data_IF_890335423832
#
_entry.id   IF_890335423832
#
_cell.length_a   1.000
_cell.length_b   1.000
_cell.length_c   1.000
_cell.angle_alpha   90.00
_cell.angle_beta   90.00
_cell.angle_gamma   90.00
#
_symmetry.space_group_name_H-M   'P 1'
#
loop_
_entity.id
_entity.type
_entity.pdbx_description
1 polymer ?
#
# COMPACT_ATOMS: atom_id res chain seq x y z
N UNK A 1 -6.90 -2.29 -12.73
CA UNK A 1 -7.09 -3.92 -12.18
C UNK A 1 -7.34 -3.39 -10.89
N UNK A 2 -8.29 -4.42 -10.43
CA UNK A 2 -9.80 -4.31 -9.48
C UNK A 2 -8.89 -4.29 -8.34
N UNK A 3 -7.98 -5.32 -7.90
CA UNK A 3 -7.08 -4.87 -6.61
C UNK A 3 -7.13 -3.60 -5.75
N UNK A 4 -6.07 -2.73 -7.33
CA UNK A 4 -5.67 -1.11 -6.56
C UNK A 4 -7.23 -0.28 -6.39
N UNK A 5 -7.99 -0.77 -7.01
CA UNK A 5 -9.75 0.43 -6.62
C UNK A 5 -9.70 -0.19 -5.26
N UNK A 6 -9.76 -1.59 -4.82
CA UNK A 6 -9.99 -1.94 -2.95
C UNK A 6 -9.19 -1.88 -2.62
N UNK A 7 -7.56 -1.09 -2.83
CA UNK A 7 -6.37 -0.75 -2.43
C UNK A 7 -7.13 0.48 -1.70
N UNK A 8 -7.05 1.55 -2.67
CA UNK A 8 -7.43 2.66 -2.44
C UNK A 8 -8.79 3.21 -1.60
N UNK A 9 -9.95 2.07 -1.62
CA UNK A 9 -10.70 2.12 -1.26
C UNK A 9 -10.67 1.99 0.47
N UNK A 10 -9.58 1.22 0.92
CA UNK A 10 -9.25 0.81 2.29
C UNK A 10 -7.86 1.95 2.63
N UNK A 11 -7.30 3.06 1.61
CA UNK A 11 -6.75 3.82 2.10
C UNK A 11 -7.87 5.63 2.20
N UNK A 12 -8.96 5.33 1.30
CA UNK A 12 -9.65 6.16 1.73
C UNK A 12 -10.81 6.38 3.09
N UNK A 13 -10.73 4.86 3.40
CA UNK A 13 -11.69 4.67 4.71
C UNK A 13 -10.74 3.35 5.78
N UNK A 14 -9.73 4.08 6.37
CA UNK A 14 -9.34 3.21 6.88
C UNK A 14 -9.74 2.65 8.22
N UNK A 15 -9.70 1.40 8.69
CA UNK A 15 -9.75 1.36 9.93
C UNK A 15 -9.30 2.19 11.10
N UNK A 16 -8.16 2.96 11.33
CA UNK A 16 -7.50 3.56 11.81
C UNK A 16 -6.91 4.49 11.06
N UNK A 17 -6.70 6.03 11.32
CA UNK A 17 -5.86 6.91 10.78
C UNK A 17 -4.67 6.92 11.11
N UNK A 18 -3.90 6.93 10.05
CA UNK A 18 -2.48 6.80 10.30
C UNK A 18 -1.47 7.61 11.43
N UNK A 19 -0.95 7.01 12.29
CA UNK A 19 -0.36 7.86 13.41
C UNK A 19 1.28 7.40 13.60
N UNK A 20 2.08 8.32 12.45
CA UNK A 20 3.60 8.08 12.65
C UNK A 20 4.42 8.12 13.86
N UNK A 21 3.95 8.38 15.09
CA UNK A 21 4.57 8.27 16.31
C UNK A 21 4.55 6.82 17.16
N UNK A 22 3.13 6.40 16.35
CA UNK A 22 2.64 5.04 16.75
C UNK A 22 3.05 3.84 16.50
N UNK A 23 3.22 3.80 14.67
CA UNK A 23 3.25 3.38 13.85
C UNK A 23 4.15 3.58 13.16
N UNK A 24 4.39 2.15 12.37
CA UNK A 24 5.34 2.73 11.23
C UNK A 24 4.18 2.18 9.61
N UNK A 25 4.96 3.40 8.94
CA UNK A 25 4.01 3.26 7.51
C UNK A 25 3.40 1.76 7.01
N UNK A 26 4.46 0.62 6.96
CA UNK A 26 4.38 -0.49 6.55
C UNK A 26 3.76 -1.52 7.66
N UNK A 27 3.56 -1.08 8.55
CA UNK A 27 2.77 -1.79 9.44
C UNK A 27 1.51 -1.17 9.30
N UNK A 28 1.11 -0.38 9.54
CA UNK A 28 -0.61 0.69 8.94
C UNK A 28 -1.20 0.35 8.04
N UNK A 29 -0.40 -0.14 6.86
CA UNK A 29 -0.64 -0.24 5.32
C UNK A 29 -0.64 -1.91 5.65
N UNK A 30 -0.30 -2.70 6.02
CA UNK A 30 -0.58 -3.75 6.42
C UNK A 30 -1.93 -4.45 7.01
N UNK A 31 -1.66 -3.36 8.45
CA UNK A 31 -2.76 -3.95 8.91
C UNK A 31 -3.92 -3.34 8.66
N UNK A 32 -4.31 -2.11 7.62
CA UNK A 32 -5.59 -1.35 7.02
C UNK A 32 -5.40 -2.72 6.19
N UNK A 33 -4.59 -3.44 4.99
CA UNK A 33 -5.46 -4.54 4.09
C UNK A 33 -5.71 -5.81 4.72
N UNK A 34 -5.21 -5.95 6.02
CA UNK A 34 -5.80 -7.47 6.82
C UNK A 34 -7.13 -7.30 7.14
N UNK A 35 -7.17 -6.47 7.66
CA UNK A 35 -8.71 -5.90 8.63
C UNK A 35 -9.74 -6.03 7.03
N UNK A 36 -9.13 -5.78 5.89
CA UNK A 36 -10.29 -5.68 4.94
C UNK A 36 -9.99 -6.93 4.07
N UNK A 37 -9.30 -8.06 4.75
CA UNK A 37 -9.57 -9.32 4.53
C UNK A 37 -8.29 -10.03 3.00
N UNK A 38 -7.40 -9.08 2.93
CA UNK A 38 -6.14 -9.28 1.91
C UNK A 38 -5.21 -10.01 2.45
N UNK A 39 -4.70 -10.98 1.55
CA UNK A 39 -3.58 -12.13 2.24
C UNK A 39 -2.38 -11.30 1.63
N UNK A 40 -1.53 -10.74 2.71
CA UNK A 40 -0.09 -10.07 2.27
C UNK A 40 0.91 -11.27 2.59
N UNK A 41 1.61 -10.99 1.78
CA UNK A 41 2.86 -11.73 1.63
C UNK A 41 4.11 -11.35 1.14
N UNK A 42 5.47 -11.72 1.68
CA UNK A 42 6.75 -11.22 1.43
C UNK A 42 7.36 -11.58 -0.06
N UNK A 43 8.08 -10.67 -0.10
CA UNK A 43 8.48 -10.73 -2.14
C UNK A 43 9.97 -10.11 -2.23
N UNK A 44 10.86 -10.67 -2.67
CA UNK A 44 12.33 -10.00 -2.30
C UNK A 44 12.39 -8.40 -3.24
N UNK A 45 11.62 -7.86 -4.24
CA UNK A 45 11.50 -6.87 -4.87
C UNK A 45 10.30 -5.78 -4.35
N UNK A 46 10.05 -5.80 -3.38
CA UNK A 46 8.54 -5.18 -2.98
C UNK A 46 8.39 -5.01 -1.60
N UNK A 47 8.02 -4.08 -0.97
CA UNK A 47 7.78 -4.09 0.74
C UNK A 47 7.03 -4.67 0.93
N UNK A 48 5.61 -5.08 0.01
CA UNK A 48 4.93 -6.21 0.27
C UNK A 48 4.17 -6.40 -0.51
N UNK A 49 3.58 -7.37 -1.04
CA UNK A 49 2.60 -8.17 -1.74
C UNK A 49 0.76 -8.43 -1.50
N UNK A 50 0.21 -8.18 -1.96
CA UNK A 50 -1.21 -8.67 -2.01
C UNK A 50 -1.02 -10.01 -2.69
N UNK A 51 -1.44 -11.09 -2.23
CA UNK A 51 -1.84 -12.44 -3.05
C UNK A 51 -3.32 -12.21 -3.29
N UNK A 52 -3.47 -12.64 -4.61
CA UNK A 52 -5.12 -12.69 -5.35
C UNK A 52 -5.40 -14.34 -4.91
N UNK A 53 -6.62 -14.53 -4.64
CA UNK A 53 -7.04 -15.89 -5.25
C UNK A 53 -6.84 -16.70 -5.95
N UNK A 54 -6.24 -16.12 -7.38
CA UNK A 54 -5.86 -16.69 -8.09
C UNK A 54 -4.10 -17.21 -7.92
N UNK A 55 -3.52 -16.53 -6.88
CA UNK A 55 -1.93 -17.40 -6.55
C UNK A 55 -1.18 -15.84 -7.36
N UNK A 56 -1.69 -15.03 -7.94
CA UNK A 56 -0.93 -13.77 -8.36
C UNK A 56 -0.72 -13.13 -6.79
N UNK A 57 0.23 -12.14 -7.42
CA UNK A 57 1.16 -11.73 -6.80
C UNK A 57 1.11 -10.35 -6.68
N UNK A 58 0.87 -9.61 -6.48
CA UNK A 58 0.56 -7.75 -6.48
C UNK A 58 1.62 -6.99 -5.59
N UNK A 59 2.87 -6.76 -6.28
CA UNK A 59 3.83 -5.91 -5.11
C UNK A 59 3.41 -4.70 -5.18
N UNK A 60 3.84 -4.29 -4.06
CA UNK A 60 4.05 -2.74 -3.79
C UNK A 60 5.22 -2.41 -2.72
N UNK A 61 5.48 -0.73 -3.11
CA UNK A 61 6.77 -0.49 -2.31
C UNK A 61 5.88 0.27 -2.13
N UNK A 62 7.06 1.10 -0.45
CA UNK A 62 6.21 2.06 0.15
C UNK A 62 7.19 3.15 0.44
N UNK A 63 6.96 4.72 0.35
CA UNK A 63 7.77 5.73 0.20
C UNK A 63 7.48 6.71 1.03
N UNK A 64 7.95 7.46 1.43
CA UNK A 64 7.56 8.86 2.46
C UNK A 64 7.85 10.09 1.12
N UNK A 65 8.17 9.50 0.21
CA UNK A 65 8.70 10.62 -1.13
C UNK A 65 7.80 10.17 -2.47
N UNK A 66 7.05 11.53 -3.09
CA UNK A 66 6.65 11.48 -4.24
C UNK A 66 7.56 10.94 -5.84
N UNK A 67 8.60 11.34 -5.28
CA UNK A 67 10.00 12.01 -6.31
C UNK A 67 10.38 10.46 -6.72
N UNK A 68 11.05 10.19 -8.01
CA UNK A 68 11.36 9.52 -8.58
C UNK A 68 11.05 8.32 -8.34
N UNK A 69 9.96 7.89 -8.37
CA UNK A 69 8.75 7.14 -8.45
C UNK A 69 9.48 5.70 -9.47
N UNK A 70 9.44 4.52 -9.19
CA UNK A 70 9.76 3.73 -10.39
C UNK A 70 8.12 3.50 -10.83
N UNK A 71 7.79 3.66 -12.23
CA UNK A 71 6.74 4.14 -12.76
C UNK A 71 5.78 2.05 -12.94
N UNK A 72 6.62 1.19 -13.20
CA UNK A 72 6.44 0.01 -13.06
C UNK A 72 5.93 -0.87 -12.05
N UNK A 73 6.20 -0.15 -11.00
CA UNK A 73 5.76 -1.03 -9.71
C UNK A 73 4.53 -0.08 -8.79
N UNK A 74 3.64 -0.77 -7.88
CA UNK A 74 2.36 0.24 -7.40
C UNK A 74 3.09 0.60 -6.28
N UNK A 75 2.75 2.16 -5.76
CA UNK A 75 3.61 2.65 -4.18
C UNK A 75 2.77 2.70 -3.78
N UNK A 76 2.68 2.76 -2.21
CA UNK A 76 2.06 3.65 -1.39
C UNK A 76 3.20 4.85 -1.15
N UNK A 77 2.36 6.03 -0.91
CA UNK A 77 3.23 7.51 -0.84
C UNK A 77 2.68 7.96 0.51
N UNK A 78 3.25 7.92 1.57
CA UNK A 78 3.16 8.73 2.63
C UNK A 78 3.44 10.69 2.24
N UNK A 79 2.21 11.26 2.45
CA UNK A 79 2.87 12.94 2.42
C UNK A 79 3.05 13.26 4.28
N UNK A 80 3.87 13.18 4.59
CA UNK A 80 4.41 13.59 5.41
C UNK A 80 3.68 14.83 6.65
N UNK A 81 3.48 15.76 5.48
CA UNK A 81 2.68 17.15 5.81
C UNK A 81 1.61 17.15 6.43
N UNK A 82 0.77 15.75 5.88
CA UNK A 82 -0.39 15.71 6.22
C UNK A 82 -0.84 14.91 6.97
N UNK A 83 0.55 13.49 7.09
CA UNK A 83 0.29 12.39 7.19
C UNK A 83 -0.66 11.15 6.21
N UNK A 84 -1.11 11.78 5.17
CA UNK A 84 -2.27 11.56 3.98
C UNK A 84 -1.10 10.20 3.52
N UNK A 85 -1.79 8.83 3.10
CA UNK A 85 -0.76 7.74 2.32
C UNK A 85 -2.29 7.45 1.27
N UNK A 86 -1.43 7.94 -0.28
CA UNK A 86 -2.16 7.30 -1.37
C UNK A 86 -1.75 5.93 -2.18
N UNK A 87 -1.99 5.82 -2.41
CA UNK A 87 -1.58 4.91 -3.86
C UNK A 87 -1.10 5.64 -5.29
N UNK A 88 -0.04 5.12 -5.74
CA UNK A 88 0.21 5.50 -7.23
C UNK A 88 0.43 4.03 -7.80
N UNK A 89 -0.33 4.00 -8.94
CA UNK A 89 -0.41 2.70 -9.94
C UNK A 89 0.41 2.79 -10.55
N UNK A 90 0.98 1.79 -10.92
CA UNK A 90 1.81 1.53 -12.59
C UNK A 90 1.52 1.93 -13.32
N UNK A 91 1.64 2.97 -14.35
CA UNK A 91 1.65 3.88 -15.70
C UNK A 91 2.06 2.24 -16.84
N UNK A 92 1.36 1.30 -17.14
CA UNK A 92 1.71 0.54 -18.27
C UNK A 92 1.87 1.70 -19.69
#
# INVERSE_FOLDING_TARGET
MQVFALVEEVLSAPPLPFDPERQTLKGWITYCLRDRGFKIVSVPNADLAVEMRTGEKVPFRITESAENLDRQIAWFVCNRATNQVTLVTPQG
#
